data_IF_007740008839
#
_entry.id   IF_007740008839
#
_cell.length_a   1.000
_cell.length_b   1.000
_cell.length_c   1.000
_cell.angle_alpha   90.00
_cell.angle_beta   90.00
_cell.angle_gamma   90.00
#
_symmetry.space_group_name_H-M   'P 1'
#
loop_
_entity.id
_entity.type
_entity.pdbx_description
1 polymer ?
#
# COMPACT_ATOMS: atom_id res chain seq x y z
N UNK A 1 -16.05 -6.42 -19.12
CA UNK A 1 -16.76 -6.90 -17.85
C UNK A 1 -16.78 -5.87 -16.51
N UNK A 2 -17.69 -5.11 -16.26
CA UNK A 2 -17.55 -4.63 -14.93
C UNK A 2 -17.89 -5.36 -13.63
N UNK A 3 -17.04 -5.31 -12.76
CA UNK A 3 -17.24 -5.94 -11.18
C UNK A 3 -17.54 -4.87 -10.25
N UNK A 4 -18.24 -4.87 -9.94
CA UNK A 4 -18.82 -4.38 -8.11
C UNK A 4 -18.40 -5.48 -6.94
N UNK A 5 -17.84 -4.91 -5.96
CA UNK A 5 -17.82 -5.62 -5.03
C UNK A 5 -18.47 -4.52 -4.02
N UNK A 6 -19.03 -5.23 -2.81
CA UNK A 6 -19.55 -4.62 -1.65
C UNK A 6 -19.17 -5.38 -0.30
N UNK A 7 -18.90 -4.54 0.95
CA UNK A 7 -18.71 -5.39 2.17
C UNK A 7 -18.99 -3.82 3.00
N UNK A 8 -18.54 -4.80 4.16
CA UNK A 8 -18.62 -3.83 5.28
C UNK A 8 -18.02 -2.32 5.08
N UNK A 9 -16.38 -2.41 4.85
CA UNK A 9 -16.27 -1.07 4.72
C UNK A 9 -16.41 0.02 3.35
N UNK A 10 -17.25 -0.55 2.51
CA UNK A 10 -17.55 0.33 1.52
C UNK A 10 -17.52 -1.02 -0.18
N UNK A 11 -17.54 -0.09 -1.14
CA UNK A 11 -17.90 -0.74 -2.30
C UNK A 11 -16.54 -0.44 -3.30
N UNK A 12 -16.23 -1.36 -3.91
CA UNK A 12 -15.12 -1.16 -5.00
C UNK A 12 -15.62 -1.61 -6.58
N UNK A 13 -15.30 -0.72 -7.27
CA UNK A 13 -15.79 -1.44 -8.82
C UNK A 13 -14.55 -1.29 -9.34
N UNK A 14 -14.02 -2.34 -10.09
CA UNK A 14 -13.15 -2.30 -11.69
C UNK A 14 -13.50 -2.95 -13.11
N UNK A 15 -12.83 -2.27 -13.85
CA UNK A 15 -13.17 -2.61 -15.31
C UNK A 15 -12.52 -4.46 -15.37
N UNK A 16 -12.77 -5.28 -15.58
CA UNK A 16 -11.99 -6.43 -16.05
C UNK A 16 -11.36 -6.19 -17.70
N UNK A 17 -10.44 -6.80 -18.05
CA UNK A 17 -9.61 -7.20 -20.01
C UNK A 17 -10.27 -7.41 -20.54
N UNK A 18 -11.20 -7.44 -21.73
CA UNK A 18 -12.10 -7.97 -22.31
C UNK A 18 -11.75 -10.00 -22.47
N UNK A 19 -10.36 -9.98 -22.69
CA UNK A 19 -10.41 -11.41 -22.66
C UNK A 19 -10.09 -12.29 -21.65
N UNK A 20 -10.95 -11.49 -20.20
CA UNK A 20 -10.71 -12.69 -19.30
C UNK A 20 -12.41 -12.28 -18.41
N UNK A 21 -13.05 -13.25 -18.15
CA UNK A 21 -14.52 -13.13 -17.95
C UNK A 21 -14.44 -13.84 -16.54
N UNK A 22 -16.24 -13.02 -15.91
CA UNK A 22 -16.15 -13.21 -13.82
C UNK A 22 -17.25 -13.51 -14.06
N UNK A 23 -17.24 -15.25 -13.35
CA UNK A 23 -18.73 -15.51 -12.65
C UNK A 23 -18.88 -15.94 -10.94
N UNK A 24 -20.12 -15.48 -10.85
CA UNK A 24 -20.52 -16.37 -9.83
C UNK A 24 -20.81 -17.34 -9.23
N UNK A 25 -20.22 -18.65 -8.70
CA UNK A 25 -20.82 -20.01 -8.31
C UNK A 25 -21.38 -19.64 -7.02
N UNK A 26 -22.42 -19.88 -6.80
CA UNK A 26 -23.24 -19.38 -5.71
C UNK A 26 -23.36 -20.61 -4.80
N UNK A 27 -23.39 -22.27 -5.32
CA UNK A 27 -23.08 -22.85 -4.58
C UNK A 27 -22.09 -23.42 -3.76
N UNK A 28 -21.05 -22.92 -4.24
CA UNK A 28 -19.54 -23.37 -3.99
C UNK A 28 -19.42 -21.53 -3.51
N UNK A 29 -19.91 -20.70 -3.22
CA UNK A 29 -19.70 -19.10 -2.74
C UNK A 29 -18.21 -18.95 -2.92
N UNK A 30 -18.02 -19.24 -4.54
CA UNK A 30 -16.92 -18.90 -5.22
C UNK A 30 -16.43 -17.99 -6.31
N UNK A 31 -15.71 -17.17 -6.43
CA UNK A 31 -15.37 -16.21 -7.54
C UNK A 31 -15.02 -16.93 -8.66
N UNK A 32 -15.26 -17.07 -9.84
CA UNK A 32 -14.87 -18.08 -10.95
C UNK A 32 -14.00 -17.12 -11.94
N UNK A 33 -13.04 -17.23 -12.00
CA UNK A 33 -12.25 -16.06 -13.29
C UNK A 33 -11.88 -17.44 -14.29
N UNK A 34 -12.03 -16.87 -15.65
CA UNK A 34 -12.28 -17.54 -16.84
C UNK A 34 -11.58 -16.88 -17.99
N UNK A 35 -10.41 -17.63 -18.93
CA UNK A 35 -10.06 -16.84 -20.38
C UNK A 35 -10.96 -17.32 -21.06
N UNK A 36 -11.43 -16.06 -22.05
CA UNK A 36 -12.25 -16.14 -23.09
C UNK A 36 -11.01 -16.89 -24.42
N UNK A 37 -9.76 -16.77 -24.47
CA UNK A 37 -9.05 -17.32 -25.62
C UNK A 37 -7.72 -17.78 -24.89
N UNK A 38 -7.12 -19.03 -25.36
CA UNK A 38 -5.90 -19.65 -24.22
C UNK A 38 -4.60 -18.91 -25.66
N UNK A 39 -4.44 -17.93 -24.60
CA UNK A 39 -3.02 -17.13 -25.54
C UNK A 39 -2.61 -16.90 -24.90
N UNK A 40 -1.11 -16.11 -24.80
CA UNK A 40 -0.27 -15.96 -23.68
C UNK A 40 -0.25 -14.84 -22.93
N UNK A 41 -1.29 -13.78 -23.74
CA UNK A 41 -1.71 -12.83 -23.33
C UNK A 41 -2.77 -13.10 -22.71
N UNK A 42 -3.84 -13.68 -22.74
CA UNK A 42 -4.86 -13.79 -21.90
C UNK A 42 -4.60 -14.71 -20.28
N UNK A 43 -3.79 -15.53 -20.61
CA UNK A 43 -2.84 -16.08 -19.63
C UNK A 43 -2.74 -14.56 -18.58
N UNK A 44 -1.62 -14.13 -19.01
CA UNK A 44 -1.33 -13.38 -18.19
C UNK A 44 -2.51 -11.91 -17.32
N UNK A 45 -3.24 -11.69 -18.08
CA UNK A 45 -4.32 -11.04 -17.61
C UNK A 45 -5.20 -11.87 -17.19
N UNK A 46 -5.21 -13.05 -16.90
CA UNK A 46 -6.43 -14.00 -16.19
C UNK A 46 -5.38 -14.11 -14.91
N UNK A 47 -4.09 -14.41 -14.85
CA UNK A 47 -3.48 -13.99 -13.07
C UNK A 47 -3.77 -12.73 -12.73
N UNK A 48 -3.39 -11.55 -13.45
CA UNK A 48 -3.88 -10.34 -13.00
C UNK A 48 -4.88 -10.09 -12.01
N UNK A 49 -6.20 -10.84 -13.32
CA UNK A 49 -7.52 -10.07 -12.77
C UNK A 49 -7.96 -10.92 -11.61
N UNK A 50 -7.18 -12.37 -10.91
CA UNK A 50 -7.72 -13.14 -10.15
C UNK A 50 -7.04 -12.42 -9.38
N UNK A 51 -5.98 -11.64 -9.09
CA UNK A 51 -5.07 -11.01 -8.22
C UNK A 51 -6.01 -9.98 -8.11
N UNK A 52 -6.55 -9.06 -8.63
CA UNK A 52 -7.00 -7.81 -8.60
C UNK A 52 -8.78 -8.26 -7.97
N UNK A 53 -9.19 -9.04 -7.90
CA UNK A 53 -10.37 -9.36 -7.84
C UNK A 53 -10.52 -10.03 -5.98
N UNK A 54 -9.40 -10.38 -5.91
CA UNK A 54 -9.09 -10.71 -4.38
C UNK A 54 -8.84 -9.69 -3.52
N UNK A 55 -7.77 -9.15 -3.90
CA UNK A 55 -7.47 -7.73 -3.40
C UNK A 55 -8.96 -6.67 -3.20
N UNK A 56 -9.37 -6.64 -4.23
CA UNK A 56 -11.13 -6.08 -4.00
C UNK A 56 -12.29 -6.55 -2.74
N UNK A 57 -12.07 -8.08 -3.22
CA UNK A 57 -12.91 -8.68 -1.78
C UNK A 57 -11.74 -8.36 -0.46
N UNK A 58 -11.07 -8.47 0.04
CA UNK A 58 -10.22 -8.18 0.80
C UNK A 58 -10.12 -6.62 1.19
N UNK A 59 -10.12 -5.76 0.38
CA UNK A 59 -10.09 -4.57 1.08
C UNK A 59 -11.53 -4.11 1.53
N UNK A 60 -12.35 -4.99 0.86
CA UNK A 60 -14.12 -4.12 1.04
C UNK A 60 -14.18 -5.31 2.59
N UNK A 61 -13.27 -5.53 2.83
CA UNK A 61 -13.83 -6.99 4.31
C UNK A 61 -13.06 -6.74 5.34
N UNK A 62 -11.76 -7.03 5.23
CA UNK A 62 -10.85 -6.26 6.17
C UNK A 62 -10.28 -4.77 6.23
N UNK A 63 -10.05 -4.95 4.50
CA UNK A 63 -8.74 -3.57 4.47
C UNK A 63 -7.42 -3.83 4.25
N UNK A 64 -6.66 -2.75 3.77
CA UNK A 64 -5.18 -2.92 3.44
C UNK A 64 -4.44 -2.06 4.40
N UNK A 65 -3.41 -2.72 5.36
CA UNK A 65 -2.86 -1.95 5.76
C UNK A 65 -0.96 -1.55 6.18
N UNK A 66 -0.12 -0.70 6.04
CA UNK A 66 1.20 -0.32 5.70
C UNK A 66 1.32 0.18 7.20
N UNK A 67 2.49 0.07 7.79
CA UNK A 67 3.26 0.51 8.80
C UNK A 67 4.39 1.07 8.35
N UNK A 68 5.01 2.46 8.91
CA UNK A 68 6.19 2.41 8.45
C UNK A 68 6.99 2.98 9.69
N UNK A 69 8.38 2.85 9.83
CA UNK A 69 8.74 3.13 11.17
C UNK A 69 10.12 4.39 10.42
N UNK A 70 9.39 5.21 11.50
CA UNK A 70 11.25 6.55 11.37
C UNK A 70 12.20 6.17 12.53
N UNK A 71 13.11 6.40 12.02
CA UNK A 71 14.36 6.07 12.09
C UNK A 71 15.03 7.47 12.71
N UNK A 72 15.92 7.96 13.46
CA UNK A 72 17.02 8.94 13.66
C UNK A 72 16.57 10.05 14.80
N UNK A 73 17.39 10.46 15.59
CA UNK A 73 17.57 11.38 16.44
C UNK A 73 16.57 12.63 15.83
N UNK A 74 15.54 13.48 16.03
CA UNK A 74 14.99 14.36 16.03
C UNK A 74 14.00 14.04 14.85
N UNK A 75 13.86 12.83 14.18
CA UNK A 75 12.77 12.68 13.35
C UNK A 75 11.53 12.60 13.73
N UNK A 76 10.29 12.93 13.45
CA UNK A 76 9.31 12.96 13.87
C UNK A 76 8.00 12.97 12.62
N UNK A 77 7.03 12.49 13.20
CA UNK A 77 5.64 12.57 12.01
C UNK A 77 4.48 12.88 13.06
N UNK A 78 3.82 13.92 12.79
CA UNK A 78 2.77 14.59 13.15
C UNK A 78 1.28 14.17 12.03
N UNK A 79 0.54 14.73 12.66
CA UNK A 79 -1.13 14.81 11.57
C UNK A 79 -1.33 15.98 12.52
N UNK A 80 -1.77 17.05 10.51
CA UNK A 80 -2.50 18.44 10.56
C UNK A 80 -3.96 18.20 10.10
N UNK A 81 -4.33 17.75 10.67
CA UNK A 81 -5.71 17.23 10.59
C UNK A 81 -5.74 16.22 9.73
N UNK A 82 -6.17 15.99 8.62
CA UNK A 82 -5.74 14.59 7.73
C UNK A 82 -4.69 14.43 6.95
N UNK A 83 -3.42 15.70 7.23
CA UNK A 83 -2.54 15.60 6.28
C UNK A 83 -1.55 15.00 7.23
N UNK A 84 -0.38 14.35 6.55
CA UNK A 84 0.78 13.55 7.35
C UNK A 84 1.91 14.98 7.13
N UNK A 85 2.25 15.77 8.68
CA UNK A 85 3.79 16.08 8.81
C UNK A 85 4.89 16.04 9.09
N UNK A 86 5.99 15.26 8.30
CA UNK A 86 7.11 14.75 8.30
C UNK A 86 8.26 15.66 8.72
N UNK A 87 9.13 15.61 9.81
CA UNK A 87 10.15 16.55 10.47
C UNK A 87 11.25 15.67 10.05
N UNK A 88 11.71 15.45 9.22
CA UNK A 88 12.89 14.28 8.69
C UNK A 88 14.12 15.59 8.62
N UNK A 89 14.67 16.00 9.25
CA UNK A 89 15.87 16.81 9.58
C UNK A 89 16.23 17.72 8.30
N UNK A 90 15.21 18.31 7.35
CA UNK A 90 15.48 19.27 6.41
C UNK A 90 14.99 20.76 7.32
N UNK A 91 15.46 21.43 6.64
CA UNK A 91 14.88 23.13 6.58
C UNK A 91 13.66 23.18 7.02
N UNK A 92 12.30 22.75 6.39
CA UNK A 92 11.06 22.70 6.44
C UNK A 92 10.33 21.56 6.56
N UNK A 93 9.71 21.30 7.16
CA UNK A 93 8.90 20.31 7.57
C UNK A 93 7.85 19.98 5.85
N UNK A 94 7.55 18.60 5.75
CA UNK A 94 7.12 18.53 4.71
C UNK A 94 6.11 17.90 5.29
N UNK A 95 5.01 18.55 4.22
CA UNK A 95 3.60 18.06 4.61
C UNK A 95 3.03 17.27 3.50
N UNK A 96 2.27 16.22 3.44
CA UNK A 96 1.67 15.35 2.72
C UNK A 96 0.35 15.28 2.59
N UNK A 97 -0.56 15.67 1.90
CA UNK A 97 -2.09 15.16 1.46
C UNK A 97 -2.55 13.99 1.56
N UNK A 98 -3.36 13.59 2.37
CA UNK A 98 -3.80 12.47 2.05
C UNK A 98 -4.98 12.63 1.83
N UNK A 99 -4.59 11.52 0.31
CA UNK A 99 -5.94 11.19 -0.58
C UNK A 99 -7.17 10.85 -0.14
N UNK A 100 -8.31 11.06 -0.32
CA UNK A 100 -9.26 10.41 -0.15
C UNK A 100 -9.24 9.15 -0.36
N UNK A 101 -10.18 8.02 0.96
CA UNK A 101 -10.17 6.75 0.96
C UNK A 101 -9.40 6.22 1.39
N UNK A 102 -8.05 6.83 1.70
CA UNK A 102 -7.08 6.47 2.51
C UNK A 102 -7.08 7.28 4.31
N UNK A 103 -7.02 6.24 4.89
CA UNK A 103 -6.70 6.52 6.57
C UNK A 103 -5.37 6.49 6.70
N UNK A 104 -4.54 8.20 7.75
CA UNK A 104 -3.25 8.08 8.21
C UNK A 104 -3.28 8.05 9.61
N UNK A 105 -2.93 7.44 10.69
CA UNK A 105 -2.58 7.38 11.70
C UNK A 105 -1.50 7.47 12.41
N UNK A 106 -0.70 8.76 13.31
CA UNK A 106 0.64 8.61 13.77
C UNK A 106 0.14 7.51 14.84
N UNK A 107 0.69 6.57 15.29
CA UNK A 107 0.41 5.89 16.68
C UNK A 107 1.73 6.45 17.50
N UNK A 108 2.90 6.71 17.22
CA UNK A 108 4.32 7.00 18.12
C UNK A 108 4.63 8.36 16.61
N UNK A 109 5.43 9.30 17.29
CA UNK A 109 5.98 10.18 16.46
C UNK A 109 6.84 9.60 15.69
N UNK A 110 7.48 8.12 15.89
CA UNK A 110 8.21 7.18 15.38
C UNK A 110 7.85 6.51 13.84
N UNK A 111 5.89 6.26 14.37
CA UNK A 111 5.25 5.07 13.53
C UNK A 111 4.38 5.77 12.80
N UNK A 112 4.11 5.32 11.55
CA UNK A 112 3.04 5.87 10.71
C UNK A 112 2.01 4.76 10.45
N UNK A 113 0.79 4.82 10.40
CA UNK A 113 0.19 3.51 9.70
C UNK A 113 -0.97 3.82 8.83
N UNK A 114 -0.88 4.06 7.85
CA UNK A 114 -1.70 3.89 6.61
C UNK A 114 -2.37 3.08 6.34
N UNK A 115 -3.92 3.02 5.70
CA UNK A 115 -4.91 1.78 6.00
C UNK A 115 -5.75 2.57 5.02
N UNK A 116 -6.52 1.86 4.20
CA UNK A 116 -7.62 1.56 3.28
C UNK A 116 -8.14 0.23 2.62
N UNK A 117 -9.24 0.62 1.35
CA UNK A 117 -9.64 -0.73 1.15
C UNK A 117 -8.85 -0.72 -0.06
N UNK A 118 -8.46 0.19 -0.76
CA UNK A 118 -7.52 -0.50 -2.22
C UNK A 118 -5.77 -0.31 -1.77
N UNK A 119 -5.82 -1.77 -2.31
CA UNK A 119 -4.26 -2.04 -1.93
C UNK A 119 -3.52 -1.06 -2.54
N UNK A 120 -3.36 -0.75 -4.18
CA UNK A 120 -2.52 0.10 -4.86
C UNK A 120 -2.67 1.73 -4.22
N UNK A 121 -3.30 2.52 -3.66
CA UNK A 121 -3.25 3.86 -3.02
C UNK A 121 -2.76 3.64 -1.64
N UNK A 122 -2.95 2.39 -0.77
CA UNK A 122 -2.13 2.06 0.66
C UNK A 122 -0.81 1.96 -0.29
N UNK A 123 -0.29 1.10 -0.85
CA UNK A 123 0.91 0.98 -0.91
C UNK A 123 1.90 2.23 -1.57
N UNK A 124 0.88 2.65 -2.71
CA UNK A 124 1.72 3.81 -3.45
C UNK A 124 1.65 5.46 -2.19
N UNK A 125 0.82 5.24 -1.45
CA UNK A 125 1.12 6.38 -0.32
C UNK A 125 2.22 6.38 0.61
N UNK A 126 2.25 5.08 1.03
CA UNK A 126 3.39 4.37 1.59
C UNK A 126 4.97 4.55 1.18
N UNK A 127 4.65 4.06 -0.14
CA UNK A 127 5.98 4.38 -0.71
C UNK A 127 6.65 5.81 -1.46
N UNK A 128 5.34 6.99 -1.02
CA UNK A 128 5.62 7.96 -1.28
C UNK A 128 6.41 8.70 -0.11
N UNK A 129 5.42 8.22 1.45
CA UNK A 129 5.92 9.13 2.89
C UNK A 129 7.27 7.76 2.96
N UNK A 130 7.92 6.94 2.11
CA UNK A 130 9.49 6.07 2.37
C UNK A 130 10.12 7.02 1.51
N UNK A 131 9.97 7.65 0.58
CA UNK A 131 10.75 8.36 -0.33
C UNK A 131 10.87 9.78 0.06
N UNK A 132 10.13 10.24 1.32
CA UNK A 132 10.77 11.77 1.29
C UNK A 132 12.20 11.54 1.84
N UNK A 133 12.10 10.91 2.94
CA UNK A 133 13.90 10.24 3.63
C UNK A 133 13.94 8.78 3.78
N UNK A 134 14.45 7.86 2.39
CA UNK A 134 14.94 6.61 2.53
C UNK A 134 16.02 5.96 3.76
N UNK A 135 15.46 4.83 4.30
CA UNK A 135 16.86 4.84 5.18
C UNK A 135 18.21 4.45 4.67
N UNK A 136 18.83 4.97 5.19
CA UNK A 136 20.75 4.97 4.53
C UNK A 136 21.14 3.79 5.12
N UNK A 137 21.93 3.26 4.48
CA UNK A 137 22.72 2.32 4.35
C UNK A 137 23.56 1.86 5.70
N UNK A 138 24.41 2.84 6.31
CA UNK A 138 25.08 2.74 7.51
C UNK A 138 24.40 2.74 9.09
N UNK A 139 24.28 3.85 9.36
CA UNK A 139 22.78 4.08 10.89
C UNK A 139 21.26 3.34 10.24
N UNK A 140 21.05 3.51 9.38
CA UNK A 140 19.23 3.29 9.10
C UNK A 140 18.76 3.83 9.37
N UNK A 141 19.26 5.34 9.63
CA UNK A 141 18.24 6.81 9.55
C UNK A 141 17.50 6.96 8.40
N UNK A 142 16.28 7.08 8.67
CA UNK A 142 14.77 7.30 7.21
C UNK A 142 13.56 6.90 7.44
N UNK A 143 12.83 6.29 6.39
CA UNK A 143 11.54 5.54 6.89
C UNK A 143 11.69 4.69 5.92
N UNK A 144 10.96 3.61 6.87
CA UNK A 144 11.48 2.10 6.17
C UNK A 144 9.90 1.57 6.49
N UNK A 145 9.53 0.18 5.73
CA UNK A 145 8.54 -0.41 6.26
C UNK A 145 8.65 -0.97 7.39
N UNK A 146 7.74 -1.62 8.23
CA UNK A 146 7.96 -2.15 9.28
C UNK A 146 8.63 -3.71 9.33
N UNK A 147 9.50 -4.10 9.35
CA UNK A 147 10.37 -5.32 9.15
C UNK A 147 10.61 -5.80 7.71
N UNK A 148 11.51 -4.55 7.05
CA UNK A 148 11.73 -3.86 6.24
C UNK A 148 13.46 -4.41 6.48
N UNK A 149 14.16 -5.33 5.92
CA UNK A 149 15.52 -5.63 6.30
C UNK A 149 16.58 -4.76 5.30
N UNK A 150 17.24 -3.75 5.72
CA UNK A 150 17.89 -3.09 5.50
C UNK A 150 19.58 -3.26 5.29
N UNK A 151 19.87 -3.44 4.38
CA UNK A 151 21.06 -3.91 3.92
C UNK A 151 21.93 -2.70 4.50
N UNK A 152 22.94 -2.73 5.94
CA UNK A 152 23.96 -2.03 6.30
C UNK A 152 25.87 -2.28 5.73
N UNK A 153 26.28 -1.41 5.11
CA UNK A 153 27.31 -1.01 4.80
C UNK A 153 28.40 -1.00 6.06
N UNK A 154 29.55 -1.17 6.14
CA UNK A 154 30.69 -1.04 7.21
C UNK A 154 30.92 0.53 6.45
N UNK A 155 31.07 1.32 7.61
CA UNK A 155 31.77 2.77 7.36
C UNK A 155 33.04 2.71 7.42
N UNK A 156 33.61 4.01 7.19
CA UNK A 156 34.72 3.88 7.20
C UNK A 156 35.72 4.01 8.42
N UNK A 157 36.27 2.85 9.34
CA UNK A 157 36.78 2.37 10.25
C UNK A 157 37.68 3.50 10.29
N UNK A 158 37.23 4.51 11.00
CA UNK A 158 38.93 5.38 11.31
C UNK A 158 39.75 4.57 12.12
N UNK A 159 41.45 4.56 11.82
CA UNK A 159 42.35 4.52 13.24
C UNK A 159 42.07 5.48 13.80
#
# INVERSE_FOLDING_TARGET
>A
QKILVDGPKGSLSRILPSLVCCSLDKDKQKILIEKTQDTKLSQALYGLSRTLVANMVTGVSIGFQKRLQITGVGYRAQLDGKDLVLNMGYSHPVKMITPNGLAVKVENPNSVLVSGMQKDMVGEFAAKIRSVRPPEPYKGKGIAYEGEIIRRKAGKTGK
#
